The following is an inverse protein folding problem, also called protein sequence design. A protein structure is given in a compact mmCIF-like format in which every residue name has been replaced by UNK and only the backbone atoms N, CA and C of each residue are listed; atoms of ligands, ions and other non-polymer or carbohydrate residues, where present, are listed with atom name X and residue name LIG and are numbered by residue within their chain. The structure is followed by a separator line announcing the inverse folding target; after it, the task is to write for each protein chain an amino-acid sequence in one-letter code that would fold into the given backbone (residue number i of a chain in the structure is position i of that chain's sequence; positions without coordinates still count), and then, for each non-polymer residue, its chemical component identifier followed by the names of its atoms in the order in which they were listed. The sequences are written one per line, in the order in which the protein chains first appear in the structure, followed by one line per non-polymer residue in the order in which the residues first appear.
data_IF_426735047143
#
_entry.id   IF_426735047143
#
_cell.length_a   1.000
_cell.length_b   1.000
_cell.length_c   1.000
_cell.angle_alpha   90.00
_cell.angle_beta   90.00
_cell.angle_gamma   90.00
#
_symmetry.space_group_name_H-M   'P 1'
#
loop_
_entity.id
_entity.type
_entity.pdbx_description
1 polymer ?
#
# COMPACT_ATOMS: atom_id res chain seq x y z
N UNK A 1 -9.39 13.18 17.39
CA UNK A 1 -8.12 13.03 16.87
C UNK A 1 -8.04 11.24 15.68
N UNK A 2 -8.25 11.80 14.90
CA UNK A 2 -8.46 10.39 13.73
C UNK A 2 -7.71 9.58 13.98
N UNK A 3 -8.42 8.35 14.40
CA UNK A 3 -6.69 7.28 14.24
C UNK A 3 -6.96 6.43 12.86
N UNK A 4 -6.17 6.22 11.97
CA UNK A 4 -6.10 5.18 11.07
C UNK A 4 -5.51 3.68 11.45
N UNK A 5 -5.97 2.89 10.79
CA UNK A 5 -5.56 1.23 10.74
C UNK A 5 -5.83 0.49 9.97
N UNK A 6 -4.56 -0.17 9.15
CA UNK A 6 -4.56 -0.54 7.99
C UNK A 6 -4.60 -2.30 8.73
N UNK A 7 -5.43 -2.98 7.94
CA UNK A 7 -5.51 -4.10 7.45
C UNK A 7 -5.37 -4.93 6.91
N UNK A 8 -4.99 -6.19 6.52
CA UNK A 8 -5.30 -6.82 5.19
C UNK A 8 -5.51 -8.65 5.03
N UNK A 9 -6.06 -9.19 4.22
CA UNK A 9 -5.67 -10.39 3.35
C UNK A 9 -5.28 -10.73 2.34
N UNK A 10 -4.69 -11.67 2.13
CA UNK A 10 -4.51 -12.63 1.24
C UNK A 10 -5.63 -13.05 0.76
N UNK A 11 -5.68 -13.26 -0.44
CA UNK A 11 -6.51 -14.73 -0.84
C UNK A 11 -5.47 -15.77 -1.63
N UNK A 12 -5.30 -16.54 -0.72
CA UNK A 12 -4.86 -17.80 -0.77
C UNK A 12 -4.50 -18.95 -2.05
N UNK A 13 -6.17 -18.58 -2.66
CA UNK A 13 -6.79 -19.88 -3.33
C UNK A 13 -5.74 -19.69 -4.67
N UNK A 14 -5.29 -18.59 -5.07
CA UNK A 14 -4.73 -17.93 -6.27
C UNK A 14 -2.58 -18.81 -6.18
N UNK A 15 -2.56 -18.43 -4.85
CA UNK A 15 -0.86 -18.79 -4.79
C UNK A 15 -0.67 -20.44 -5.16
N UNK A 16 -1.26 -21.36 -4.43
CA UNK A 16 -1.55 -22.40 -4.59
C UNK A 16 -2.22 -23.22 -6.12
N UNK A 17 -2.37 -22.88 -7.07
CA UNK A 17 -2.89 -23.02 -7.84
C UNK A 17 -1.38 -23.36 -9.29
N UNK A 18 -0.46 -22.19 -8.63
CA UNK A 18 0.93 -21.61 -9.35
C UNK A 18 2.10 -22.31 -8.87
N UNK A 19 2.61 -23.00 -9.41
CA UNK A 19 4.16 -23.64 -8.65
C UNK A 19 4.79 -22.21 -9.53
N UNK A 20 4.91 -21.16 -8.98
CA UNK A 20 5.69 -19.91 -9.14
C UNK A 20 6.77 -20.01 -8.34
N UNK A 21 8.24 -20.05 -9.38
CA UNK A 21 9.45 -19.63 -8.96
C UNK A 21 9.48 -18.25 -8.42
N UNK A 22 9.14 -17.85 -7.44
CA UNK A 22 9.29 -16.36 -6.33
C UNK A 22 10.35 -15.82 -6.59
N UNK A 23 11.13 -16.97 -6.56
CA UNK A 23 12.14 -15.72 -6.81
C UNK A 23 13.19 -15.67 -8.00
N UNK A 24 12.41 -15.57 -8.89
CA UNK A 24 12.93 -15.79 -10.49
C UNK A 24 11.90 -14.12 -10.98
N UNK A 25 10.76 -13.97 -10.49
CA UNK A 25 9.50 -13.02 -10.66
C UNK A 25 10.31 -11.77 -10.39
N UNK A 26 9.42 -10.75 -11.98
CA UNK A 26 9.59 -9.67 -11.71
C UNK A 26 8.85 -8.60 -10.99
N UNK A 27 9.12 -7.37 -10.79
CA UNK A 27 7.86 -6.79 -10.30
C UNK A 27 6.51 -6.73 -10.33
N UNK A 28 6.79 -6.79 -11.63
CA UNK A 28 5.03 -6.88 -12.49
C UNK A 28 4.32 -8.20 -12.10
N UNK A 29 5.08 -9.14 -12.30
CA UNK A 29 4.60 -10.73 -11.96
C UNK A 29 4.29 -11.01 -10.50
N UNK A 30 5.17 -10.25 -9.46
CA UNK A 30 5.15 -10.20 -7.65
C UNK A 30 3.95 -9.64 -7.43
N UNK A 31 3.42 -8.29 -8.13
CA UNK A 31 2.21 -7.92 -7.79
C UNK A 31 1.06 -8.54 -7.93
N UNK A 32 0.78 -9.26 -9.30
CA UNK A 32 -0.04 -10.48 -9.62
C UNK A 32 -0.06 -11.33 -8.80
N UNK A 33 0.46 -11.97 -7.70
CA UNK A 33 0.45 -13.47 -7.45
C UNK A 33 -0.19 -13.22 -5.99
N UNK A 34 0.47 -11.93 -5.19
CA UNK A 34 -0.66 -11.39 -3.94
C UNK A 34 -1.70 -11.17 -4.03
N UNK A 35 -2.56 -11.42 -4.62
CA UNK A 35 -3.75 -10.90 -4.60
C UNK A 35 -4.62 -10.75 -3.13
N UNK A 36 -5.68 -9.77 -3.03
CA UNK A 36 -5.88 -9.75 -1.78
C UNK A 36 -6.42 -8.38 -1.28
N UNK A 37 -7.01 -7.89 -0.07
CA UNK A 37 -7.56 -7.31 0.04
C UNK A 37 -7.08 -6.23 1.10
N UNK A 38 -7.30 -4.50 0.93
CA UNK A 38 -6.36 -4.09 2.08
C UNK A 38 -7.77 -2.72 2.53
N UNK A 39 -7.78 -3.14 3.86
CA UNK A 39 -8.96 -2.44 5.03
C UNK A 39 -8.13 -1.43 5.49
N UNK A 40 -8.52 0.04 4.98
CA UNK A 40 -8.52 1.25 5.86
C UNK A 40 -9.21 1.46 6.71
N UNK A 41 -9.41 1.51 7.80
CA UNK A 41 -9.95 1.96 9.09
C UNK A 41 -10.28 3.37 9.21
N UNK A 42 -10.82 4.34 9.90
CA UNK A 42 -11.12 5.05 10.03
C UNK A 42 -11.74 5.47 11.26
N UNK A 43 -11.09 5.69 12.69
CA UNK A 43 -11.60 5.91 14.16
C UNK A 43 -11.97 7.17 13.94
N UNK A 44 -13.00 8.27 13.86
CA UNK A 44 -13.44 9.18 15.03
C UNK A 44 -13.58 8.94 15.94
N UNK A 45 -13.25 10.14 17.10
CA UNK A 45 -13.20 10.31 18.43
C UNK A 45 -14.33 9.40 18.73
N UNK A 46 -15.22 8.89 18.64
CA UNK A 46 -16.61 8.24 18.49
C UNK A 46 -16.12 6.58 18.61
N UNK A 47 -15.72 6.13 19.47
CA UNK A 47 -14.75 4.65 19.04
C UNK A 47 -16.04 3.30 18.28
N UNK A 48 -16.98 3.92 18.20
CA UNK A 48 -18.13 3.22 17.79
C UNK A 48 -18.66 2.91 16.21
N UNK A 49 -17.81 4.34 15.53
CA UNK A 49 -18.69 4.47 14.22
C UNK A 49 -16.68 4.15 13.38
N UNK A 50 -16.51 2.72 12.93
CA UNK A 50 -15.71 2.58 11.70
C UNK A 50 -16.64 2.40 10.61
N UNK A 51 -15.52 3.67 10.04
CA UNK A 51 -15.70 3.76 8.53
C UNK A 51 -14.56 3.03 7.84
N UNK A 52 -14.82 2.20 6.95
CA UNK A 52 -13.66 1.85 6.18
C UNK A 52 -13.50 1.94 4.54
N UNK A 53 -12.02 1.81 4.38
CA UNK A 53 -12.04 1.58 3.02
C UNK A 53 -11.24 0.19 2.69
N UNK A 54 -12.23 -0.53 1.44
CA UNK A 54 -11.36 -1.64 0.84
C UNK A 54 -10.83 -1.28 -0.39
N UNK A 55 -9.64 -1.80 -0.46
CA UNK A 55 -8.61 -1.91 -1.55
C UNK A 55 -9.04 -3.11 -2.17
N UNK A 56 -9.33 -3.39 -3.15
CA UNK A 56 -9.26 -4.87 -4.01
C UNK A 56 -7.88 -4.73 -5.20
N UNK A 57 -7.58 -6.12 -5.10
CA UNK A 57 -6.33 -6.62 -6.06
C UNK A 57 -4.86 -6.02 -5.12
N UNK A 58 -3.69 -6.84 -5.22
CA UNK A 58 -2.38 -6.48 -5.75
C UNK A 58 -1.89 -5.45 -4.12
N UNK A 59 -1.80 -6.71 -2.86
CA UNK A 59 -0.96 -6.10 -1.89
C UNK A 59 0.13 -5.78 -2.14
N UNK A 60 1.11 -5.89 -2.68
CA UNK A 60 2.57 -5.53 -3.15
C UNK A 60 1.91 -4.11 -4.10
N UNK A 61 1.34 -4.15 -4.78
CA UNK A 61 1.23 -2.83 -5.46
C UNK A 61 0.39 -1.44 -4.41
N UNK A 62 -0.66 -2.23 -3.95
CA UNK A 62 -0.73 -0.57 -3.11
C UNK A 62 0.67 -0.04 -1.90
N UNK A 63 1.19 -1.19 -1.73
CA UNK A 63 2.65 -0.75 -1.06
C UNK A 63 3.75 0.13 -1.92
N UNK A 64 4.01 -0.34 -2.84
CA UNK A 64 4.57 0.17 -3.90
C UNK A 64 4.33 1.73 -4.48
N UNK A 65 2.68 1.98 -4.42
CA UNK A 65 2.36 2.97 -4.83
C UNK A 65 2.09 3.90 -3.51
N UNK A 66 2.05 3.16 -2.13
CA UNK A 66 2.27 4.61 -1.04
C UNK A 66 3.26 4.45 -0.37
N UNK A 67 4.56 3.80 -0.82
CA UNK A 67 6.09 3.90 -0.64
C UNK A 67 6.46 5.16 -1.59
N UNK A 68 6.00 5.04 -2.34
CA UNK A 68 6.25 6.20 -3.94
C UNK A 68 5.35 7.74 -3.21
N UNK A 69 4.24 7.31 -2.80
CA UNK A 69 3.11 8.63 -2.19
C UNK A 69 3.73 9.43 -1.22
N UNK A 70 4.69 8.65 -0.36
CA UNK A 70 5.11 8.93 0.78
C UNK A 70 6.79 10.27 0.88
N UNK A 71 7.03 9.15 0.08
CA UNK A 71 8.70 9.36 -0.64
C UNK A 71 8.38 10.85 -1.22
N UNK A 72 7.32 10.66 -2.48
CA UNK A 72 7.73 12.17 -3.16
C UNK A 72 6.78 13.53 -2.08
N UNK A 73 6.22 13.39 -0.45
CA UNK A 73 5.44 14.11 -0.16
C UNK A 73 6.57 14.87 0.63
N UNK A 74 7.76 13.93 1.03
CA UNK A 74 8.55 13.61 2.06
C UNK A 74 10.07 14.61 1.61
N UNK A 75 9.67 14.65 0.38
CA UNK A 75 10.60 15.03 -0.63
C UNK A 75 10.44 17.07 -1.05
N UNK A 76 8.87 17.02 -0.55
CA UNK A 76 8.75 18.54 -0.58
C UNK A 76 7.51 18.23 -2.13
N UNK A 77 7.51 17.66 -2.62
CA UNK A 77 6.45 17.68 -3.99
C UNK A 77 5.28 17.86 -3.70
N UNK A 78 4.70 18.72 -3.83
CA UNK A 78 2.95 19.18 -3.43
C UNK A 78 2.24 19.04 -4.75
N UNK A 79 2.93 18.52 -5.94
CA UNK A 79 2.14 18.74 -7.35
C UNK A 79 1.44 17.23 -7.40
N UNK A 80 -0.15 16.92 -7.31
CA UNK A 80 -0.98 15.56 -7.91
C UNK A 80 0.61 15.13 -9.08
N UNK A 81 0.33 13.86 -8.60
CA UNK A 81 1.08 12.66 -9.78
C UNK A 81 0.71 11.61 -9.23
N UNK A 82 -0.04 10.80 -10.56
CA UNK A 82 -0.56 9.42 -10.35
C UNK A 82 1.12 8.80 -10.38
N UNK A 83 0.14 7.76 -9.08
CA UNK A 83 0.88 6.42 -9.04
C UNK A 83 0.53 5.24 -9.69
N UNK A 84 0.68 5.52 -11.30
CA UNK A 84 0.74 4.50 -11.96
C UNK A 84 1.33 2.94 -11.88
N UNK A 85 1.03 1.93 -11.28
CA UNK A 85 1.64 0.81 -11.58
C UNK A 85 1.54 0.28 -13.50
N UNK A 86 0.39 0.58 -13.66
CA UNK A 86 0.62 0.18 -15.55
C UNK A 86 -0.87 0.80 -15.62
N UNK A 87 -0.76 1.18 -17.08
CA UNK A 87 -2.50 1.77 -17.72
C UNK A 87 -3.41 0.75 -17.26
N UNK A 88 -3.33 -0.45 -17.22
CA UNK A 88 -4.70 -1.11 -16.33
C UNK A 88 -4.77 -1.48 -15.40
N UNK A 89 -3.67 -1.03 -13.96
CA UNK A 89 -4.09 -1.49 -12.68
C UNK A 89 -4.69 -0.18 -12.38
N UNK A 90 -5.44 -0.38 -10.78
CA UNK A 90 -6.02 0.75 -10.04
C UNK A 90 -4.79 1.78 -9.56
N UNK A 91 -4.35 2.49 -10.18
CA UNK A 91 -3.91 4.06 -10.20
C UNK A 91 -4.26 5.04 -8.97
N UNK A 92 -3.91 5.53 -8.03
CA UNK A 92 -4.08 6.08 -7.31
C UNK A 92 -3.47 8.04 -7.45
N UNK A 93 -3.74 8.72 -7.17
CA UNK A 93 -4.09 10.29 -7.24
C UNK A 93 -3.46 11.01 -5.48
N UNK A 94 -3.38 11.85 -5.34
CA UNK A 94 -3.10 12.48 -4.06
C UNK A 94 -2.89 13.95 -4.16
N UNK A 95 -3.57 14.93 -3.11
CA UNK A 95 -3.83 15.91 -2.65
C UNK A 95 -3.23 15.83 -1.46
N UNK A 96 -2.20 16.74 -1.13
CA UNK A 96 -1.38 17.26 0.18
C UNK A 96 -1.78 18.84 -0.19
N UNK A 97 -1.78 19.38 1.05
CA UNK A 97 -1.84 20.50 1.93
C UNK A 97 -1.38 20.81 3.05
N UNK A 98 -0.08 21.18 2.89
CA UNK A 98 0.84 21.81 3.71
C UNK A 98 0.80 22.10 5.72
N UNK A 99 -0.63 23.31 5.30
CA UNK A 99 -0.82 24.42 5.56
C UNK A 99 -1.52 23.78 7.20
N UNK A 100 -2.31 22.76 6.65
CA UNK A 100 -3.20 21.54 7.90
C UNK A 100 -3.15 20.31 7.54
N UNK A 101 -1.97 19.75 7.22
CA UNK A 101 -1.41 18.66 7.52
C UNK A 101 -2.37 17.49 6.28
N UNK A 102 -3.23 18.47 5.42
CA UNK A 102 -4.39 17.07 5.22
C UNK A 102 -3.72 16.76 3.37
N UNK A 103 -3.91 15.51 3.57
CA UNK A 103 -3.56 14.38 2.79
C UNK A 103 -5.39 13.96 1.95
N UNK A 104 -5.45 14.26 0.78
CA UNK A 104 -6.16 13.11 0.29
C UNK A 104 -5.71 12.22 -0.93
N UNK A 105 -6.15 11.20 -1.12
CA UNK A 105 -5.72 10.22 -1.90
C UNK A 105 -7.20 9.26 -2.43
N UNK A 106 -7.07 9.84 -4.09
CA UNK A 106 -8.40 8.91 -4.60
C UNK A 106 -7.99 7.62 -5.54
N UNK A 107 -8.61 7.20 -6.07
CA UNK A 107 -8.73 6.19 -7.19
C UNK A 107 -9.29 7.25 -8.26
N UNK A 108 -8.40 6.97 -9.53
CA UNK A 108 -8.63 7.86 -10.59
C UNK A 108 -9.28 7.07 -12.10
N UNK A 109 -9.84 5.77 -11.77
CA UNK A 109 -10.49 4.81 -12.73
C UNK A 109 -11.88 5.02 -12.88
N UNK A 110 -12.37 4.67 -11.44
CA UNK A 110 -13.50 4.49 -11.18
C UNK A 110 -14.14 5.47 -9.72
N UNK A 111 -13.81 6.36 -8.94
CA UNK A 111 -13.60 7.06 -7.77
C UNK A 111 -14.24 5.80 -7.20
N UNK A 112 -13.68 4.53 -6.51
CA UNK A 112 -14.58 3.95 -5.48
C UNK A 112 -14.21 4.24 -4.13
N UNK A 113 -12.94 4.96 -3.98
CA UNK A 113 -12.66 5.48 -2.81
C UNK A 113 -11.81 6.41 -2.71
N UNK A 114 -12.39 7.44 -1.34
CA UNK A 114 -11.26 8.79 -1.33
C UNK A 114 -10.86 8.22 0.26
N UNK A 115 -9.62 8.38 0.54
CA UNK A 115 -8.98 8.48 1.96
C UNK A 115 -8.74 9.98 2.17
N UNK A 116 -9.55 10.47 3.36
CA UNK A 116 -8.89 11.92 3.50
C UNK A 116 -8.47 12.05 5.25
N UNK A 117 -7.53 12.42 5.29
CA UNK A 117 -6.60 12.45 6.86
C UNK A 117 -5.31 13.21 6.70
N UNK A 118 -5.03 13.38 8.17
CA UNK A 118 -3.80 13.82 8.26
C UNK A 118 -2.60 13.02 7.94
N UNK A 119 -1.73 13.72 7.00
CA UNK A 119 -0.47 12.67 6.26
C UNK A 119 0.44 12.43 7.35
N UNK A 120 0.60 12.88 8.55
CA UNK A 120 1.13 12.33 9.29
C UNK A 120 0.84 11.03 10.66
N UNK A 121 -1.01 11.55 10.51
CA UNK A 121 -1.62 9.75 10.86
C UNK A 121 -1.52 9.27 9.83
N UNK A 122 -1.65 9.01 8.42
CA UNK A 122 -1.37 7.81 7.38
C UNK A 122 -0.24 7.22 7.51
N UNK A 123 0.86 8.34 7.61
CA UNK A 123 2.16 7.86 7.37
C UNK A 123 2.83 6.84 8.29
N UNK A 124 1.98 7.54 9.85
CA UNK A 124 2.62 6.31 11.23
C UNK A 124 1.91 4.99 10.74
N UNK A 125 0.66 5.30 10.21
CA UNK A 125 -0.09 3.78 10.25
C UNK A 125 0.29 3.26 9.43
N UNK A 126 0.78 3.30 8.22
CA UNK A 126 1.26 2.68 6.74
C UNK A 126 2.44 2.10 7.14
N UNK A 127 3.62 2.63 7.86
CA UNK A 127 4.63 2.47 8.15
C UNK A 127 4.74 1.24 9.34
N UNK A 128 3.85 1.23 9.85
CA UNK A 128 3.11 0.40 10.96
C UNK A 128 3.09 -1.06 10.51
N UNK A 129 2.02 -0.97 9.10
CA UNK A 129 1.58 -1.52 7.99
C UNK A 129 2.21 -2.28 7.07
N UNK A 130 3.05 -1.61 6.57
CA UNK A 130 4.33 -2.14 5.79
C UNK A 130 5.42 -2.95 5.92
N UNK A 131 5.60 -2.83 7.61
CA UNK A 131 6.36 -3.40 7.89
C UNK A 131 5.85 -5.05 8.54
N UNK A 132 4.42 -4.49 8.92
CA UNK A 132 3.70 -5.99 9.58
C UNK A 132 3.93 -7.22 8.43
N UNK A 133 3.13 -6.40 7.25
CA UNK A 133 2.90 -6.98 6.16
C UNK A 133 4.19 -7.67 5.58
N UNK A 134 4.75 -7.00 5.08
CA UNK A 134 6.48 -7.42 4.47
C UNK A 134 7.09 -8.61 5.12
N UNK A 135 6.99 -8.63 6.53
CA UNK A 135 7.48 -9.49 7.50
C UNK A 135 6.68 -11.13 7.93
N UNK A 136 5.03 -10.56 7.76
CA UNK A 136 4.52 -11.85 7.24
C UNK A 136 4.33 -12.09 5.61
N UNK A 137 4.41 -11.78 4.49
CA UNK A 137 4.76 -12.40 3.34
C UNK A 137 6.19 -13.15 3.25
N UNK A 138 7.51 -12.71 3.68
CA UNK A 138 8.70 -13.31 3.95
C UNK A 138 8.91 -14.53 4.57
N UNK A 139 7.77 -14.38 5.87
CA UNK A 139 7.20 -15.40 6.54
C UNK A 139 6.18 -16.97 5.87
N UNK A 140 5.48 -16.44 5.19
CA UNK A 140 4.49 -17.47 4.59
C UNK A 140 5.76 -17.62 3.39
N UNK A 141 6.07 -17.09 2.87
CA UNK A 141 6.86 -17.13 1.16
C UNK A 141 8.49 -16.79 1.34
N UNK A 142 8.98 -17.77 2.11
CA UNK A 142 10.48 -17.48 2.33
C UNK A 142 11.36 -17.37 0.87
N UNK A 143 11.01 -17.77 0.18
CA UNK A 143 11.96 -17.42 -1.52
C UNK A 143 11.20 -16.06 -1.56
N UNK A 144 10.64 -14.99 -1.42
CA UNK A 144 10.98 -14.17 -1.60
C UNK A 144 12.01 -13.20 -1.15
N UNK A 145 12.55 -13.96 0.09
CA UNK A 145 13.77 -13.05 0.04
C UNK A 145 15.55 -13.38 -0.67
N UNK A 146 15.14 -14.46 -1.12
CA UNK A 146 16.39 -14.31 -2.71
C UNK A 146 15.35 -14.17 -3.94
N UNK A 147 14.50 -13.30 -3.84
CA UNK A 147 13.85 -12.27 -5.03
C UNK A 147 15.01 -11.45 -5.22
N UNK A 148 15.38 -10.87 -6.49
CA UNK A 148 16.23 -9.47 -6.43
C UNK A 148 14.89 -8.20 -6.69
N UNK A 149 13.41 -8.59 -7.21
CA UNK A 149 13.03 -7.28 -7.47
C UNK A 149 12.40 -7.01 -6.34
N UNK A 150 11.81 -8.16 -5.15
CA UNK A 150 11.40 -7.73 -4.34
C UNK A 150 12.25 -6.83 -3.43
N UNK A 151 13.44 -7.73 -3.03
CA UNK A 151 14.34 -6.62 -1.94
C UNK A 151 14.21 -5.65 -2.73
N UNK A 152 14.42 -5.50 -3.91
CA UNK A 152 14.97 -3.82 -4.66
C UNK A 152 13.96 -2.80 -4.12
N UNK A 153 12.90 -3.39 -4.08
CA UNK A 153 11.52 -2.05 -4.14
C UNK A 153 10.43 -2.16 -2.53
N UNK A 154 11.28 -3.29 -1.80
CA UNK A 154 10.72 -3.51 -0.27
C UNK A 154 11.39 -3.69 0.64
N UNK A 155 12.62 -4.08 0.18
CA UNK A 155 13.29 -4.23 1.37
C UNK A 155 14.53 -3.42 1.52
N UNK A 156 14.65 -2.95 0.75
CA UNK A 156 16.26 -1.52 0.53
C UNK A 156 15.64 -0.45 0.47
N UNK A 157 14.59 0.05 0.50
CA UNK A 157 13.96 1.31 0.41
C UNK A 157 14.30 2.09 2.16
N UNK A 158 14.56 3.37 2.35
CA UNK A 158 15.05 3.56 3.71
C UNK A 158 13.53 3.75 5.11
N UNK A 159 12.51 3.27 4.47
CA UNK A 159 11.56 3.04 5.26
C UNK A 159 11.58 2.59 6.70
N UNK A 160 12.79 1.39 6.66
CA UNK A 160 12.86 0.66 7.73
C UNK A 160 13.79 0.96 8.55
N UNK A 161 14.62 2.21 8.55
CA UNK A 161 15.29 3.04 10.16
C UNK A 161 14.98 4.08 10.23
#
# INVERSE_FOLDING_TARGET
MNTIIFDYKIDFTEINSYNYDLDMLDIFQLKNVFKGHIFICFYVDDKRKRNFILLDTGILDYINQFDKLITYIDKGNKETFTVSSDYYSNSMNYIYNLENDILEIYETNSAIFNINCKYEVFKKAYKKFRKNTINELLFLYPKLQQNSAFNEYFCNNNFIK
#
